data_IF_982758102141
#
_entry.id   IF_982758102141
#
_cell.length_a   1.000
_cell.length_b   1.000
_cell.length_c   1.000
_cell.angle_alpha   90.00
_cell.angle_beta   90.00
_cell.angle_gamma   90.00
#
_symmetry.space_group_name_H-M   'P 1'
#
loop_
_entity.id
_entity.type
_entity.pdbx_description
1 polymer ?
#
# COMPACT_ATOMS: atom_id res chain seq x y z
N UNK A 1 10.92 7.03 -30.95
CA UNK A 1 10.45 6.56 -29.45
C UNK A 1 9.64 5.48 -29.00
N UNK A 2 10.18 5.04 -27.67
CA UNK A 2 9.89 4.26 -26.99
C UNK A 2 8.85 4.46 -25.80
N UNK A 3 7.81 3.24 -25.82
CA UNK A 3 7.14 3.72 -24.67
C UNK A 3 7.09 2.39 -23.39
N UNK A 4 6.42 2.43 -22.64
CA UNK A 4 6.75 1.55 -21.74
C UNK A 4 5.59 1.27 -20.91
N UNK A 5 5.02 0.45 -20.51
CA UNK A 5 3.87 0.54 -18.99
C UNK A 5 4.03 -0.41 -18.17
N UNK A 6 4.00 -0.52 -16.85
CA UNK A 6 4.28 -1.48 -15.88
C UNK A 6 5.65 -2.27 -16.28
N UNK A 7 6.68 -1.71 -17.47
CA UNK A 7 7.42 -2.55 -17.56
C UNK A 7 7.89 -3.13 -19.10
N UNK A 8 6.08 -3.26 -19.39
CA UNK A 8 5.79 -4.06 -20.78
C UNK A 8 6.00 -3.07 -22.21
N UNK A 9 6.95 -3.07 -23.14
CA UNK A 9 6.83 -2.19 -24.39
C UNK A 9 5.44 -2.13 -24.98
N UNK A 10 4.80 -0.95 -25.30
CA UNK A 10 3.78 -0.62 -25.74
C UNK A 10 3.80 0.15 -27.29
N UNK A 11 2.99 -0.39 -27.96
CA UNK A 11 3.20 0.63 -29.50
C UNK A 11 1.90 1.62 -29.27
N UNK A 12 2.42 2.98 -29.32
CA UNK A 12 1.88 4.13 -29.01
C UNK A 12 1.71 5.04 -30.78
N UNK A 13 0.42 4.92 -31.16
CA UNK A 13 0.64 6.44 -32.44
C UNK A 13 0.05 7.88 -31.46
N UNK A 14 0.98 8.85 -31.88
CA UNK A 14 1.05 9.72 -31.75
C UNK A 14 0.27 10.51 -32.37
N UNK A 15 -0.42 11.50 -31.85
CA UNK A 15 -1.51 12.36 -33.09
C UNK A 15 -0.73 13.78 -33.35
N UNK A 16 -1.30 15.08 -32.62
CA UNK A 16 -0.87 16.01 -32.20
C UNK A 16 0.08 16.33 -31.11
N UNK A 17 0.44 14.87 -30.27
CA UNK A 17 1.36 15.49 -29.23
C UNK A 17 3.11 15.82 -29.58
N UNK A 18 3.35 17.03 -29.04
CA UNK A 18 4.98 17.56 -29.07
C UNK A 18 5.22 17.57 -28.58
N UNK A 19 5.46 17.64 -27.22
CA UNK A 19 5.40 17.67 -25.87
C UNK A 19 5.97 16.15 -25.07
N UNK A 20 6.13 16.21 -23.91
CA UNK A 20 6.36 15.31 -22.74
C UNK A 20 4.82 15.49 -22.48
N UNK A 21 4.76 17.05 -21.86
CA UNK A 21 3.43 17.26 -21.11
C UNK A 21 2.13 16.76 -22.01
N UNK A 22 1.92 16.83 -23.19
CA UNK A 22 0.92 16.37 -23.81
C UNK A 22 0.85 14.90 -23.97
N UNK A 23 1.96 14.26 -24.24
CA UNK A 23 1.53 12.34 -23.97
C UNK A 23 1.39 12.43 -22.79
N UNK A 24 1.65 13.04 -21.60
CA UNK A 24 1.13 12.31 -20.09
C UNK A 24 -0.23 12.82 -20.19
N UNK A 25 -0.59 13.95 -20.24
CA UNK A 25 -2.28 14.04 -20.63
C UNK A 25 -2.54 13.30 -21.27
N UNK A 26 -2.67 13.05 -23.01
CA UNK A 26 -3.07 12.25 -23.36
C UNK A 26 -3.44 10.45 -22.85
N UNK A 27 -2.28 9.98 -21.89
CA UNK A 27 -1.88 9.17 -21.09
C UNK A 27 -3.09 8.84 -20.03
N UNK A 28 -2.73 9.82 -19.26
CA UNK A 28 -3.70 10.26 -18.03
C UNK A 28 -5.27 10.06 -18.78
N UNK A 29 -5.45 10.57 -19.56
CA UNK A 29 -7.06 10.53 -19.97
C UNK A 29 -7.42 9.40 -20.62
N UNK A 30 -6.58 8.39 -21.14
CA UNK A 30 -6.61 7.46 -21.05
C UNK A 30 -6.78 6.66 -20.23
N UNK A 31 -5.96 6.22 -19.15
CA UNK A 31 -6.36 6.01 -17.71
C UNK A 31 -7.44 5.77 -17.25
N UNK A 32 -7.64 6.84 -17.45
CA UNK A 32 -9.40 7.28 -16.38
C UNK A 32 -10.43 6.81 -17.07
N UNK A 33 -10.43 6.68 -18.49
CA UNK A 33 -11.38 5.83 -19.11
C UNK A 33 -11.42 4.36 -19.06
N UNK A 34 -10.41 3.77 -18.59
CA UNK A 34 -10.47 2.22 -18.15
C UNK A 34 -9.96 2.24 -16.76
N UNK A 35 -10.36 3.07 -16.22
CA UNK A 35 -10.50 3.05 -14.46
C UNK A 35 -8.75 2.26 -13.85
N UNK A 36 -8.01 3.27 -14.35
CA UNK A 36 -6.54 3.05 -14.11
C UNK A 36 -6.25 4.73 -13.97
N UNK A 37 -4.80 4.77 -12.92
CA UNK A 37 -4.34 5.78 -12.95
C UNK A 37 -2.49 6.17 -12.95
N UNK A 38 -2.17 6.61 -13.44
CA UNK A 38 -0.83 7.16 -13.47
C UNK A 38 -0.11 7.02 -12.03
N UNK A 39 0.60 6.36 -11.73
CA UNK A 39 1.53 6.35 -10.29
C UNK A 39 2.71 6.63 -10.44
N UNK A 40 3.39 6.76 -11.85
CA UNK A 40 4.92 6.96 -11.80
C UNK A 40 5.32 7.09 -13.28
N UNK A 41 6.46 8.09 -13.45
CA UNK A 41 6.74 8.22 -14.68
C UNK A 41 8.29 8.67 -14.78
N UNK A 42 8.73 7.91 -15.60
CA UNK A 42 10.10 8.06 -15.92
C UNK A 42 10.37 8.37 -17.46
N UNK A 43 11.23 9.38 -17.91
CA UNK A 43 11.43 10.12 -19.00
C UNK A 43 13.03 10.18 -19.26
N UNK A 44 13.49 9.02 -19.94
CA UNK A 44 15.27 8.93 -20.35
C UNK A 44 15.50 8.55 -19.28
N UNK A 45 15.05 7.67 -18.56
CA UNK A 45 15.50 6.98 -17.47
C UNK A 45 15.64 7.67 -16.35
N UNK A 46 15.47 9.39 -16.32
CA UNK A 46 14.90 10.04 -15.64
C UNK A 46 13.27 9.75 -14.74
N UNK A 47 13.45 9.77 -13.20
CA UNK A 47 11.72 9.29 -12.55
C UNK A 47 11.37 11.19 -12.71
N UNK A 48 10.35 11.38 -13.08
CA UNK A 48 9.66 12.70 -12.77
C UNK A 48 8.99 13.07 -11.51
N UNK A 49 9.28 13.26 -10.50
CA UNK A 49 9.04 14.33 -9.32
C UNK A 49 7.85 15.28 -9.28
N UNK A 50 7.09 15.75 -8.27
CA UNK A 50 6.11 16.54 -8.37
C UNK A 50 7.00 17.98 -8.80
N UNK A 51 8.50 18.48 -8.16
CA UNK A 51 8.99 19.28 -8.05
C UNK A 51 9.76 19.66 -9.61
N UNK A 52 9.76 18.71 -10.14
CA UNK A 52 10.73 19.05 -11.58
C UNK A 52 9.32 18.70 -13.07
N UNK A 53 8.41 18.49 -12.97
CA UNK A 53 7.33 18.19 -13.61
C UNK A 53 7.26 19.10 -14.49
N UNK A 54 6.87 20.32 -13.88
CA UNK A 54 6.85 21.76 -15.02
C UNK A 54 7.79 22.11 -16.05
N UNK A 55 8.83 21.66 -15.20
CA UNK A 55 10.26 21.79 -16.26
C UNK A 55 9.98 20.18 -17.42
N UNK A 56 10.02 19.29 -16.82
CA UNK A 56 10.53 18.61 -17.91
C UNK A 56 8.72 18.34 -18.29
N UNK A 57 7.79 18.42 -18.40
CA UNK A 57 7.04 18.32 -19.15
C UNK A 57 6.72 19.22 -20.41
N UNK A 58 7.60 20.40 -20.09
CA UNK A 58 7.90 21.43 -21.54
C UNK A 58 8.36 20.82 -22.12
N UNK A 59 9.53 19.52 -21.92
CA UNK A 59 10.79 19.37 -23.50
C UNK A 59 10.22 18.71 -24.69
N UNK A 60 10.19 18.95 -25.52
CA UNK A 60 10.09 18.85 -26.89
C UNK A 60 9.98 17.21 -27.03
N UNK A 61 9.39 16.35 -27.59
CA UNK A 61 9.50 14.82 -27.89
C UNK A 61 10.85 14.65 -28.92
N UNK A 62 11.69 14.05 -28.94
CA UNK A 62 12.50 13.73 -30.01
C UNK A 62 12.31 12.06 -30.31
N UNK A 63 12.64 11.55 -31.38
CA UNK A 63 13.04 10.26 -31.88
C UNK A 63 12.98 9.18 -31.07
N UNK A 64 14.52 9.66 -30.49
CA UNK A 64 14.71 8.32 -29.25
C UNK A 64 14.19 8.55 -27.99
N UNK A 65 13.25 8.91 -27.72
CA UNK A 65 12.68 9.95 -25.88
C UNK A 65 12.21 8.31 -25.62
N UNK A 66 12.47 7.88 -24.39
CA UNK A 66 12.01 6.95 -23.91
C UNK A 66 10.62 7.05 -22.85
N UNK A 67 9.63 6.83 -22.61
CA UNK A 67 8.91 7.46 -21.49
C UNK A 67 8.45 5.87 -20.64
N UNK A 68 8.70 5.75 -19.67
CA UNK A 68 7.69 4.82 -19.15
C UNK A 68 7.19 5.58 -17.85
N UNK A 69 5.89 4.52 -18.12
CA UNK A 69 4.73 4.47 -17.12
C UNK A 69 4.54 3.50 -16.22
N UNK A 70 4.17 3.99 -14.95
CA UNK A 70 3.72 3.09 -14.02
C UNK A 70 2.53 2.99 -13.89
N UNK A 71 1.40 2.32 -13.95
CA UNK A 71 -0.03 2.73 -13.53
C UNK A 71 -0.39 1.57 -12.90
N UNK A 72 -1.40 1.84 -12.14
CA UNK A 72 -2.22 0.44 -11.05
C UNK A 72 -4.02 1.42 -11.52
N UNK A 73 -4.75 0.06 -11.49
CA UNK A 73 -6.24 0.06 -11.67
C UNK A 73 -6.98 -0.56 -10.56
N UNK A 74 -8.31 -0.47 -10.60
CA UNK A 74 -9.35 -0.68 -9.28
C UNK A 74 -8.61 -2.24 -9.06
N UNK A 75 -9.06 -3.29 -9.82
CA UNK A 75 -8.66 -4.46 -9.95
C UNK A 75 -7.16 -4.86 -9.00
N UNK A 76 -6.48 -4.29 -9.25
CA UNK A 76 -5.58 -4.80 -8.62
C UNK A 76 -5.05 -4.09 -7.64
N UNK A 77 -5.54 -2.73 -7.13
CA UNK A 77 -6.36 -2.47 -5.59
C UNK A 77 -6.49 -3.63 -4.96
N UNK A 78 -8.09 -4.15 -5.35
CA UNK A 78 -8.87 -5.00 -4.51
C UNK A 78 -8.30 -6.34 -4.44
N UNK A 79 -7.41 -6.56 -5.24
CA UNK A 79 -6.84 -8.03 -5.39
C UNK A 79 -5.37 -7.70 -4.28
N UNK A 80 -5.43 -6.84 -3.93
CA UNK A 80 -4.16 -6.49 -3.19
C UNK A 80 -4.60 -6.70 -1.18
N UNK A 81 -5.88 -5.81 -1.92
CA UNK A 81 -6.50 -5.71 -0.32
C UNK A 81 -7.31 -7.36 -0.07
N UNK A 82 -7.65 -8.27 -1.09
CA UNK A 82 -7.58 -9.75 -0.45
C UNK A 82 -6.43 -10.42 -0.07
N UNK A 83 -4.95 -9.86 -0.86
CA UNK A 83 -4.09 -10.57 -0.37
C UNK A 83 -3.86 -10.07 1.27
N UNK A 84 -4.10 -8.68 1.49
CA UNK A 84 -3.53 -8.43 2.32
C UNK A 84 -4.38 -9.04 4.01
N UNK A 85 -5.71 -8.87 3.39
CA UNK A 85 -6.52 -9.39 4.25
C UNK A 85 -6.35 -10.74 4.98
N UNK A 86 -5.39 -11.67 3.86
CA UNK A 86 -5.34 -12.74 4.35
C UNK A 86 -4.00 -12.71 5.42
N UNK A 87 -2.97 -11.75 4.91
CA UNK A 87 -2.13 -12.00 6.18
C UNK A 87 -2.41 -11.48 7.24
N UNK A 88 -3.00 -10.26 7.55
CA UNK A 88 -3.32 -10.05 8.34
C UNK A 88 -4.27 -11.20 9.21
N UNK A 89 -4.65 -12.05 8.45
CA UNK A 89 -5.71 -13.17 9.37
C UNK A 89 -4.76 -13.86 9.71
N UNK A 90 -3.93 -14.37 9.03
CA UNK A 90 -2.66 -15.10 9.69
C UNK A 90 -1.70 -14.79 10.85
N UNK A 91 -1.48 -13.27 10.72
CA UNK A 91 -1.51 -12.82 11.72
C UNK A 91 -1.39 -12.34 13.06
N UNK A 92 -3.09 -12.17 13.09
CA UNK A 92 -4.08 -12.49 14.32
C UNK A 92 -3.70 -13.86 14.58
N UNK A 93 -3.97 -14.79 14.18
CA UNK A 93 -4.18 -16.31 14.20
C UNK A 93 -2.38 -17.07 15.22
N UNK A 94 -1.34 -16.03 14.47
CA UNK A 94 -0.44 -16.01 14.89
C UNK A 94 -0.17 -15.24 16.24
N UNK A 95 -0.89 -13.79 16.82
CA UNK A 95 -0.80 -13.32 18.15
C UNK A 95 -1.69 -13.91 19.05
N UNK A 96 -2.89 -14.75 18.62
CA UNK A 96 -3.35 -15.88 19.50
C UNK A 96 -2.14 -16.57 19.77
N UNK A 97 -1.82 -17.22 19.64
CA UNK A 97 -0.46 -18.13 20.30
C UNK A 97 0.47 -17.63 20.98
N UNK A 98 0.83 -16.25 21.29
CA UNK A 98 2.10 -15.78 21.55
C UNK A 98 2.54 -16.20 22.91
N UNK A 99 1.06 -16.40 23.61
CA UNK A 99 1.06 -16.50 25.09
C UNK A 99 2.07 -17.49 25.41
N UNK A 100 1.30 -18.93 24.88
CA UNK A 100 2.11 -19.58 24.77
C UNK A 100 3.08 -20.07 24.30
N UNK A 101 3.40 -19.70 23.41
CA UNK A 101 4.58 -19.43 22.35
C UNK A 101 5.73 -19.08 23.74
N UNK A 102 5.57 -17.61 24.17
CA UNK A 102 6.17 -16.85 25.42
C UNK A 102 6.38 -17.97 27.16
N UNK A 103 5.38 -18.65 27.29
CA UNK A 103 5.78 -20.28 28.31
C UNK A 103 6.74 -20.94 28.11
N UNK A 104 6.97 -20.93 26.31
CA UNK A 104 8.07 -22.25 25.78
C UNK A 104 9.21 -21.74 26.34
N UNK A 105 9.30 -20.58 26.24
CA UNK A 105 10.37 -19.41 26.43
C UNK A 105 10.82 -19.02 24.53
N UNK A 106 10.18 -19.02 23.80
CA UNK A 106 10.55 -18.67 22.65
C UNK A 106 10.07 -17.27 21.74
N UNK A 107 10.87 -16.54 22.67
CA UNK A 107 10.36 -15.16 22.53
C UNK A 107 10.93 -14.61 21.64
N UNK A 108 11.77 -15.03 20.58
CA UNK A 108 12.57 -14.92 19.16
C UNK A 108 10.65 -14.78 18.42
N UNK A 109 10.64 -15.48 18.30
CA UNK A 109 8.99 -16.05 17.29
C UNK A 109 8.05 -14.46 17.58
N UNK A 110 7.89 -13.93 18.84
CA UNK A 110 7.69 -12.55 19.46
C UNK A 110 7.77 -11.44 18.31
N UNK A 111 9.46 -11.31 18.87
CA UNK A 111 9.79 -10.38 18.21
C UNK A 111 9.49 -10.18 16.37
N UNK A 112 9.29 -11.60 15.70
CA UNK A 112 10.12 -11.91 13.97
C UNK A 112 8.03 -11.43 13.68
N UNK A 113 6.98 -11.53 14.42
CA UNK A 113 5.86 -11.27 14.34
C UNK A 113 5.58 -9.97 14.49
N UNK A 114 6.17 -8.95 14.98
CA UNK A 114 6.41 -7.63 15.36
C UNK A 114 6.61 -6.81 13.84
N UNK A 115 7.85 -7.37 13.40
CA UNK A 115 8.24 -7.34 11.98
C UNK A 115 7.39 -7.37 10.81
N UNK A 116 7.28 -8.78 10.77
CA UNK A 116 5.84 -8.79 10.31
C UNK A 116 4.81 -7.94 9.72
N UNK A 117 4.21 -7.49 11.27
CA UNK A 117 3.06 -6.51 11.77
C UNK A 117 3.27 -5.30 10.78
N UNK A 118 4.46 -4.92 11.24
CA UNK A 118 5.04 -3.60 10.83
C UNK A 118 4.98 -3.56 9.49
N UNK A 119 5.37 -4.35 8.47
CA UNK A 119 5.44 -4.46 7.40
C UNK A 119 4.16 -4.30 6.41
N UNK A 120 3.12 -5.28 7.37
CA UNK A 120 1.65 -5.34 6.59
C UNK A 120 1.10 -3.66 7.05
N UNK A 121 1.02 -3.27 8.36
CA UNK A 121 0.24 -1.66 7.90
C UNK A 121 0.96 -1.00 7.42
N UNK A 122 2.28 -0.76 6.95
CA UNK A 122 3.08 -0.08 5.89
C UNK A 122 2.56 -0.48 4.67
N UNK A 123 2.59 -1.69 4.34
CA UNK A 123 1.83 -1.97 2.79
C UNK A 123 0.45 -1.79 2.69
N UNK A 124 -0.35 -2.03 3.78
CA UNK A 124 -1.79 -1.26 4.08
C UNK A 124 -1.97 0.14 3.62
N UNK A 125 -0.95 0.75 4.28
CA UNK A 125 -1.14 2.64 4.50
C UNK A 125 -1.19 3.06 2.90
N UNK A 126 0.20 2.37 1.97
CA UNK A 126 0.25 2.66 1.14
C UNK A 126 -0.68 2.29 -0.10
N UNK A 127 -1.51 1.23 0.22
CA UNK A 127 -2.36 0.60 -0.70
C UNK A 127 -3.26 1.52 -0.23
N UNK A 128 -4.28 1.58 0.82
CA UNK A 128 -4.92 2.88 1.12
C UNK A 128 -5.04 4.09 0.21
N UNK A 129 -3.48 4.58 0.20
CA UNK A 129 -3.29 6.02 -0.47
C UNK A 129 -3.16 5.87 -2.02
N UNK A 130 -3.32 4.64 -2.44
CA UNK A 130 -3.47 4.52 -4.05
C UNK A 130 -4.83 4.33 -3.76
N UNK A 131 -5.99 3.70 -3.18
CA UNK A 131 -7.24 3.32 -3.35
C UNK A 131 -7.98 4.54 -3.34
N UNK A 132 -7.01 6.02 -2.83
CA UNK A 132 -7.35 7.20 -2.53
C UNK A 132 -7.89 7.99 -4.33
N UNK A 133 -7.06 7.34 -4.68
CA UNK A 133 -7.06 7.73 -6.45
C UNK A 133 -8.58 7.22 -6.87
N UNK A 134 -9.24 6.67 -6.06
CA UNK A 134 -10.66 5.83 -7.16
C UNK A 134 -11.61 6.04 -5.97
N UNK A 135 -11.90 7.28 -5.63
CA UNK A 135 -12.74 7.43 -4.18
C UNK A 135 -14.62 6.83 -4.77
N UNK A 136 -14.79 6.74 -6.22
CA UNK A 136 -16.08 6.06 -6.16
C UNK A 136 -16.02 4.46 -5.98
N UNK A 137 -14.94 4.00 -6.15
CA UNK A 137 -14.65 2.13 -6.04
C UNK A 137 -14.61 2.18 -4.53
N UNK A 138 -13.90 3.27 -3.37
CA UNK A 138 -13.40 3.04 -1.92
C UNK A 138 -13.67 3.43 -0.76
N UNK A 139 -15.13 4.26 -0.93
CA UNK A 139 -15.62 5.61 -0.29
C UNK A 139 -16.14 5.54 0.89
N UNK A 140 -16.12 3.87 1.46
CA UNK A 140 -16.65 3.46 2.49
C UNK A 140 -15.98 2.63 3.00
N UNK A 141 -15.11 2.55 3.13
CA UNK A 141 -14.25 1.42 3.71
C UNK A 141 -14.04 1.98 5.06
N UNK A 142 -14.49 1.22 6.10
CA UNK A 142 -14.31 1.74 7.50
C UNK A 142 -13.65 -0.10 8.17
N UNK A 143 -13.14 0.50 9.45
CA UNK A 143 -12.44 -0.87 10.37
C UNK A 143 -13.20 -0.66 11.76
N UNK A 144 -14.22 -1.25 11.91
CA UNK A 144 -14.89 -1.26 13.48
C UNK A 144 -15.96 -0.15 13.41
N UNK A 145 -16.31 0.82 12.28
CA UNK A 145 -17.40 1.66 11.74
C UNK A 145 -16.46 2.61 11.99
N UNK A 146 -15.03 2.97 12.19
CA UNK A 146 -13.78 3.92 11.93
C UNK A 146 -13.77 4.14 10.75
N UNK A 147 -12.98 5.05 10.38
CA UNK A 147 -12.17 5.62 9.06
C UNK A 147 -10.89 4.91 9.49
N UNK A 148 -9.98 4.76 8.48
CA UNK A 148 -8.44 4.47 8.60
C UNK A 148 -7.70 4.98 9.55
N UNK A 149 -8.21 6.25 9.31
CA UNK A 149 -6.89 7.16 10.45
C UNK A 149 -7.19 7.18 11.70
N UNK A 150 -8.83 7.62 12.15
CA UNK A 150 -8.65 7.17 13.29
C UNK A 150 -8.79 5.70 14.22
N UNK A 151 -9.18 4.44 13.34
CA UNK A 151 -8.38 3.40 13.82
C UNK A 151 -7.14 3.48 13.90
N UNK A 152 -6.06 3.66 13.30
CA UNK A 152 -4.68 3.60 13.29
C UNK A 152 -4.06 4.69 14.27
N UNK A 153 -4.92 5.67 14.57
CA UNK A 153 -4.84 6.69 15.68
C UNK A 153 -4.79 5.77 16.97
N UNK A 154 -5.91 5.07 17.05
CA UNK A 154 -5.86 3.98 18.56
C UNK A 154 -5.49 2.99 18.52
N UNK A 155 -4.96 2.21 17.59
CA UNK A 155 -4.29 1.41 17.30
C UNK A 155 -2.54 1.50 17.93
N UNK A 156 -2.25 2.92 17.17
CA UNK A 156 -0.17 2.97 17.07
C UNK A 156 0.30 2.87 18.42
N UNK A 157 -0.68 3.88 19.68
CA UNK A 157 -0.47 3.24 21.18
C UNK A 157 0.05 2.17 21.59
N UNK A 158 -1.02 0.98 21.21
CA UNK A 158 -0.98 -0.15 21.59
C UNK A 158 0.56 -0.67 21.17
N UNK A 159 0.54 -0.43 19.96
CA UNK A 159 1.98 -1.52 18.77
C UNK A 159 3.20 -0.43 19.72
N UNK A 160 3.10 0.78 20.33
CA UNK A 160 4.32 0.96 21.02
C UNK A 160 4.65 0.29 22.41
N UNK A 161 3.37 0.07 22.72
CA UNK A 161 3.84 -0.66 24.25
C UNK A 161 3.93 -1.58 24.10
N UNK A 162 3.28 -2.74 23.01
CA UNK A 162 4.02 -3.88 22.76
C UNK A 162 5.57 -3.63 22.30
N UNK A 163 6.04 -2.82 21.35
CA UNK A 163 7.34 -2.70 21.27
C UNK A 163 8.18 -1.89 22.37
N UNK A 164 7.58 -1.48 23.35
CA UNK A 164 8.33 -1.26 24.45
C UNK A 164 8.65 -2.79 25.91
N UNK A 165 7.09 -3.78 25.47
CA UNK A 165 6.90 -5.26 26.41
C UNK A 165 8.77 -5.79 25.85
N UNK A 166 8.09 -5.92 24.64
CA UNK A 166 9.17 -6.58 23.79
C UNK A 166 10.99 -6.03 24.22
N UNK A 167 10.63 -4.79 24.62
CA UNK A 167 12.43 -4.59 24.83
C UNK A 167 12.77 -4.74 26.07
N UNK A 168 12.04 -4.61 27.03
CA UNK A 168 11.71 -4.66 28.23
C UNK A 168 11.69 -6.14 28.68
N UNK A 169 11.48 -6.98 27.47
CA UNK A 169 11.44 -8.77 28.01
C UNK A 169 10.17 -9.10 28.75
N UNK A 170 8.87 -8.18 28.68
CA UNK A 170 7.80 -8.54 29.82
C UNK A 170 7.22 -9.56 29.11
N UNK A 171 7.22 -10.86 29.31
CA UNK A 171 5.89 -11.73 28.93
C UNK A 171 4.93 -12.06 29.35
N UNK A 172 4.49 -11.42 30.14
CA UNK A 172 3.25 -10.91 30.51
C UNK A 172 2.55 -10.04 30.09
N UNK A 173 3.15 -8.91 29.79
CA UNK A 173 2.34 -7.50 28.62
C UNK A 173 2.79 -7.85 27.57
N UNK A 174 3.84 -8.29 27.01
CA UNK A 174 3.70 -9.34 25.32
C UNK A 174 2.60 -10.02 25.07
N UNK A 175 2.09 -11.06 26.12
CA UNK A 175 1.21 -12.24 25.61
C UNK A 175 -0.16 -11.13 25.97
N UNK A 176 -0.54 -10.36 27.07
CA UNK A 176 -1.76 -9.64 26.81
C UNK A 176 -2.38 -8.70 25.96
N UNK A 177 -1.39 -7.86 25.43
CA UNK A 177 -1.31 -6.90 24.47
C UNK A 177 -1.46 -7.84 23.01
N UNK A 178 -0.62 -8.59 23.13
CA UNK A 178 -1.32 -9.91 21.63
C UNK A 178 -2.45 -10.47 21.75
N UNK A 179 -2.91 -11.53 22.59
CA UNK A 179 -4.35 -11.52 22.29
C UNK A 179 -5.90 -10.74 22.61
N UNK A 180 -5.37 -9.78 23.93
CA UNK A 180 -6.58 -8.89 23.99
C UNK A 180 -6.81 -7.74 22.98
N UNK A 181 -5.59 -7.35 22.55
CA UNK A 181 -5.58 -5.75 21.82
C UNK A 181 -4.88 -5.91 20.41
N UNK A 182 -4.40 -6.68 20.21
CA UNK A 182 -3.95 -6.95 18.76
C UNK A 182 -4.38 -7.44 17.69
N UNK A 183 -4.54 -8.87 18.45
CA UNK A 183 -5.05 -9.91 18.14
C UNK A 183 -6.74 -9.96 17.06
N UNK A 184 -7.66 -9.26 18.16
CA UNK A 184 -8.95 -8.39 17.83
C UNK A 184 -8.93 -7.50 16.95
N UNK A 185 -7.68 -6.72 16.82
CA UNK A 185 -7.77 -5.40 15.61
C UNK A 185 -7.29 -6.03 14.28
N UNK A 186 -6.53 -6.83 14.22
CA UNK A 186 -6.05 -7.62 12.98
C UNK A 186 -6.99 -8.28 12.35
N UNK A 187 -8.22 -8.95 13.35
CA UNK A 187 -9.19 -9.55 12.61
C UNK A 187 -10.20 -8.48 11.99
N UNK A 188 -10.32 -7.48 12.70
CA UNK A 188 -11.17 -6.73 11.93
C UNK A 188 -10.45 -5.42 10.80
N UNK A 189 -9.19 -5.52 10.77
CA UNK A 189 -8.84 -5.59 9.37
C UNK A 189 -9.00 -5.97 8.42
N UNK A 190 -8.55 -7.30 9.08
CA UNK A 190 -8.90 -8.92 7.97
C UNK A 190 -10.04 -8.67 7.24
N UNK A 191 -11.37 -8.48 8.21
CA UNK A 191 -12.93 -8.94 7.84
C UNK A 191 -12.89 -7.59 7.02
N UNK A 192 -12.35 -6.26 7.42
CA UNK A 192 -12.76 -4.75 6.38
C UNK A 192 -12.12 -5.14 5.01
N UNK A 193 -11.35 -5.62 5.08
CA UNK A 193 -10.61 -5.55 3.54
C UNK A 193 -10.97 -6.68 2.47
N UNK A 194 -11.78 -7.47 3.57
CA UNK A 194 -12.99 -9.08 2.16
C UNK A 194 -13.37 -7.98 1.41
N UNK A 195 -14.07 -7.04 2.14
CA UNK A 195 -15.27 -6.75 1.39
C UNK A 195 -14.54 -5.26 0.82
N UNK A 196 -13.81 -4.90 0.10
CA UNK A 196 -13.47 -4.23 -0.45
C UNK A 196 -13.65 -4.44 -2.03
#
# INVERSE_FOLDING_TARGET
MDFYVNGDKIDVQLEDEKTVGDVLKSFEITCEQNNAAVIGIIVDGKTITADIFDEESKKELKPDTKLEFSIINVQTIKDSFEKLSTLFKDLSDQMEKIPVILQKGENKLAAESIAILADSINQFCHLAALASLFPEDFTQTTIDGMNFNDFFKEFSPILLDYEQALQNNDTVMIGDLSEYEICPRLKSISDSLKNM
#
